data_IF_756595924573
#
_entry.id   IF_756595924573
#
_cell.length_a   1.000
_cell.length_b   1.000
_cell.length_c   1.000
_cell.angle_alpha   90.00
_cell.angle_beta   90.00
_cell.angle_gamma   90.00
#
_symmetry.space_group_name_H-M   'P 1'
#
loop_
_entity.id
_entity.type
_entity.pdbx_description
1 polymer ?
#
# COMPACT_ATOMS: atom_id res chain seq x y z
N UNK A 1 5.70 12.28 0.39
CA UNK A 1 5.47 11.11 1.12
C UNK A 1 7.01 9.85 0.39
N UNK A 2 7.54 9.47 1.32
CA UNK A 2 8.77 8.58 0.51
C UNK A 2 7.77 7.00 0.49
N UNK A 3 7.94 6.06 -0.51
CA UNK A 3 7.17 4.74 -0.51
C UNK A 3 8.29 3.87 0.09
N UNK A 4 7.67 3.00 0.94
CA UNK A 4 8.25 1.94 1.88
C UNK A 4 8.40 0.83 0.65
N UNK A 5 9.23 -0.03 0.66
CA UNK A 5 9.25 -1.23 -0.20
C UNK A 5 8.55 -2.23 0.82
N UNK A 6 7.95 -3.50 0.33
CA UNK A 6 7.27 -4.06 0.80
C UNK A 6 7.89 -5.79 0.16
N UNK A 7 7.89 -6.59 1.13
CA UNK A 7 7.82 -8.10 0.72
C UNK A 7 7.06 -8.78 -0.19
N UNK A 8 6.48 -8.45 -0.90
CA UNK A 8 5.41 -9.19 -2.24
C UNK A 8 5.61 -9.56 -3.38
N UNK A 9 4.65 -10.39 -3.74
CA UNK A 9 5.06 -10.49 -5.29
C UNK A 9 4.39 -10.07 -6.25
N UNK A 10 3.29 -9.09 -5.58
CA UNK A 10 2.66 -8.10 -6.54
C UNK A 10 2.93 -6.45 -6.08
N UNK A 11 3.47 -6.26 -4.84
CA UNK A 11 3.46 -5.08 -4.68
C UNK A 11 5.44 -4.69 -4.27
N UNK A 12 5.76 -3.65 -5.15
CA UNK A 12 6.96 -3.15 -4.79
C UNK A 12 7.37 -2.24 -3.97
N UNK A 13 6.26 -1.34 -3.90
CA UNK A 13 6.24 0.14 -2.69
C UNK A 13 5.30 0.51 -2.15
N UNK A 14 4.82 0.50 -0.90
CA UNK A 14 3.45 1.13 -0.83
C UNK A 14 3.87 2.61 0.10
N UNK A 15 3.06 3.61 -0.38
CA UNK A 15 3.28 5.40 0.59
C UNK A 15 2.11 5.66 1.12
N UNK A 16 1.72 6.40 2.28
CA UNK A 16 0.86 6.72 2.32
C UNK A 16 0.68 8.20 3.04
N UNK A 17 0.33 9.01 3.13
CA UNK A 17 0.11 10.63 3.02
C UNK A 17 -1.35 10.74 3.81
N UNK A 18 -0.75 10.96 5.35
CA UNK A 18 -2.02 11.46 6.61
C UNK A 18 -2.45 12.77 5.82
N UNK A 19 -1.82 13.59 5.63
CA UNK A 19 -1.79 14.94 4.81
C UNK A 19 -3.05 15.19 4.06
N UNK A 20 -2.84 14.12 2.80
CA UNK A 20 -4.36 14.16 1.55
C UNK A 20 -4.87 12.90 1.62
N UNK A 21 -4.56 12.16 2.68
CA UNK A 21 -5.53 10.91 3.09
C UNK A 21 -5.74 9.87 1.71
N UNK A 22 -4.25 9.91 1.12
CA UNK A 22 -3.85 9.28 0.33
C UNK A 22 -3.00 8.05 0.03
N UNK A 23 -3.35 6.81 -0.57
CA UNK A 23 -2.46 5.54 -0.13
C UNK A 23 -2.07 5.49 -2.05
N UNK A 24 -0.88 5.62 -1.78
CA UNK A 24 0.22 4.76 -3.50
C UNK A 24 0.51 3.62 -3.36
N UNK A 25 0.17 3.00 -4.18
CA UNK A 25 0.80 1.50 -4.23
C UNK A 25 1.68 1.61 -5.58
N UNK A 26 2.53 1.23 -5.74
CA UNK A 26 3.76 0.29 -6.37
C UNK A 26 3.48 -0.69 -6.91
N UNK A 27 3.29 -1.53 -8.08
CA UNK A 27 3.07 -2.59 -8.34
C UNK A 27 5.15 -3.21 -9.09
N UNK A 28 5.54 -4.57 -9.01
CA UNK A 28 6.65 -4.85 -9.27
C UNK A 28 6.70 -4.80 -10.90
N UNK A 29 5.54 -4.57 -11.86
CA UNK A 29 5.21 -4.29 -13.47
C UNK A 29 5.56 -2.87 -13.76
N UNK A 30 5.92 -1.61 -12.36
CA UNK A 30 5.72 -0.25 -12.68
C UNK A 30 4.67 0.53 -12.48
N UNK A 31 3.45 -0.09 -12.25
CA UNK A 31 2.40 0.46 -11.87
C UNK A 31 2.29 1.26 -11.11
N UNK A 32 1.80 2.50 -10.77
CA UNK A 32 1.43 2.91 -10.14
C UNK A 32 0.03 3.49 -9.43
N UNK A 33 -0.61 2.91 -8.65
CA UNK A 33 -2.19 3.24 -8.10
C UNK A 33 -2.23 4.25 -6.83
N UNK A 34 -2.85 5.54 -7.39
CA UNK A 34 -3.48 6.37 -6.35
C UNK A 34 -4.74 6.39 -5.30
N UNK A 35 -4.98 5.60 -4.76
CA UNK A 35 -6.23 6.16 -3.99
C UNK A 35 -6.25 7.00 -2.73
N UNK A 36 -7.79 7.88 -2.89
CA UNK A 36 -7.93 9.08 -2.20
C UNK A 36 -8.90 8.43 -1.18
N UNK A 37 -9.06 9.42 -0.11
CA UNK A 37 -9.89 9.82 1.02
C UNK A 37 -9.96 8.26 2.09
N UNK A 38 -8.53 7.88 1.49
CA UNK A 38 -8.24 6.46 2.52
C UNK A 38 -7.66 6.55 3.77
N UNK A 39 -8.52 5.93 4.76
CA UNK A 39 -8.36 6.14 6.06
C UNK A 39 -7.14 5.72 6.65
N UNK A 40 -6.92 6.58 7.86
CA UNK A 40 -5.19 6.01 8.20
C UNK A 40 -4.95 4.83 8.81
N UNK A 41 -6.58 4.04 8.88
CA UNK A 41 -6.62 2.88 10.24
C UNK A 41 -6.35 1.85 8.79
N UNK A 42 -6.81 2.29 7.66
CA UNK A 42 -6.08 0.84 6.56
C UNK A 42 -5.18 1.22 5.94
N UNK A 43 -4.75 2.18 5.89
CA UNK A 43 -2.70 1.71 5.82
C UNK A 43 -2.16 1.43 7.01
N UNK A 44 -2.98 1.59 8.10
CA UNK A 44 -1.73 0.80 9.27
C UNK A 44 -2.36 -0.52 9.17
N UNK A 45 -3.29 -1.13 8.68
CA UNK A 45 -3.87 -2.38 8.78
C UNK A 45 -3.34 -3.51 7.43
N UNK A 46 -3.01 -2.50 6.24
CA UNK A 46 -2.30 -2.84 5.32
C UNK A 46 -0.60 -3.06 5.76
N UNK A 47 -0.04 -2.02 6.71
CA UNK A 47 1.40 -2.72 6.94
C UNK A 47 1.69 -3.33 8.37
N UNK A 48 0.51 -3.66 8.87
CA UNK A 48 0.44 -4.85 9.45
C UNK A 48 0.17 -6.22 9.35
N UNK A 49 -0.35 -6.17 8.01
CA UNK A 49 -0.39 -7.45 6.88
C UNK A 49 0.45 -7.83 5.86
N UNK A 50 1.70 -6.98 5.60
CA UNK A 50 2.57 -7.79 4.65
C UNK A 50 2.78 -8.72 4.98
N UNK A 51 2.79 -9.43 5.96
CA UNK A 51 2.81 -11.15 5.25
C UNK A 51 1.71 -12.36 5.46
N UNK A 52 0.66 -12.36 4.79
CA UNK A 52 0.03 -13.63 4.10
C UNK A 52 -0.68 -12.99 2.82
N UNK A 53 -0.26 -13.21 1.87
CA UNK A 53 -1.42 -13.15 0.27
C UNK A 53 -2.22 -14.38 0.87
N UNK A 54 -3.54 -14.15 1.64
CA UNK A 54 -4.32 -14.96 2.13
C UNK A 54 -5.84 -14.02 1.89
N UNK A 55 -6.22 -12.92 1.45
CA UNK A 55 -6.90 -12.45 0.52
C UNK A 55 -8.06 -12.66 -0.73
N UNK A 56 -7.53 -13.58 -1.16
CA UNK A 56 -8.19 -14.50 -2.00
C UNK A 56 -8.78 -15.63 -1.32
N UNK A 57 -9.69 -16.20 -1.14
CA UNK A 57 -10.86 -17.13 -1.38
C UNK A 57 -12.02 -16.43 -1.25
#
# INVERSE_FOLDING_TARGET
MARQPVHSHALAAVGYSKRLRALEVEFVNGAIYRYSNVPPEIYHDLLVAPSRAHFYD
#
